data_IF_640384098390
#
_entry.id   IF_640384098390
#
_cell.length_a   1.000
_cell.length_b   1.000
_cell.length_c   1.000
_cell.angle_alpha   90.00
_cell.angle_beta   90.00
_cell.angle_gamma   90.00
#
_symmetry.space_group_name_H-M   'P 1'
#
loop_
_entity.id
_entity.type
_entity.pdbx_description
1 polymer ?
#
# COMPACT_ATOMS: atom_id res chain seq x y z
N UNK A 1 -14.41 -20.66 -37.70
CA UNK A 1 -13.10 -20.23 -37.80
C UNK A 1 -12.73 -19.07 -39.28
N UNK A 2 -13.06 -18.87 -40.31
CA UNK A 2 -13.49 -18.06 -41.31
C UNK A 2 -14.08 -16.99 -40.92
N UNK A 3 -14.71 -16.42 -40.14
CA UNK A 3 -15.45 -15.45 -39.54
C UNK A 3 -14.62 -14.79 -38.74
N UNK A 4 -13.91 -15.38 -38.04
CA UNK A 4 -12.57 -14.81 -37.04
C UNK A 4 -11.07 -14.17 -38.10
N UNK A 5 -10.88 -15.22 -38.66
CA UNK A 5 -9.91 -14.88 -40.03
C UNK A 5 -10.32 -13.58 -40.49
N UNK A 6 -11.64 -13.59 -41.30
CA UNK A 6 -11.77 -12.35 -41.84
C UNK A 6 -12.36 -11.07 -40.96
N UNK A 7 -12.23 -11.19 -39.75
CA UNK A 7 -12.01 -9.99 -38.87
C UNK A 7 -11.24 -9.57 -38.27
N UNK A 8 -10.08 -10.39 -38.01
CA UNK A 8 -8.73 -10.05 -37.41
C UNK A 8 -7.61 -9.84 -38.62
N UNK A 9 -6.86 -8.72 -38.50
CA UNK A 9 -6.15 -7.83 -39.03
C UNK A 9 -4.45 -8.81 -39.28
N UNK A 10 -4.45 -9.71 -37.65
CA UNK A 10 -3.15 -10.24 -38.16
C UNK A 10 -3.30 -11.76 -36.95
N UNK A 11 -2.22 -12.56 -37.30
CA UNK A 11 -2.63 -13.92 -36.89
C UNK A 11 -2.39 -13.58 -35.08
N UNK A 12 -3.13 -14.02 -34.52
CA UNK A 12 -3.00 -14.30 -32.89
C UNK A 12 -2.01 -14.25 -32.07
N UNK A 13 -1.06 -15.45 -32.62
CA UNK A 13 -0.06 -15.94 -32.11
C UNK A 13 -0.31 -16.73 -31.06
N UNK A 14 0.28 -16.64 -29.90
CA UNK A 14 0.05 -17.00 -28.75
C UNK A 14 -1.08 -16.49 -27.60
N UNK A 15 -1.78 -16.39 -28.18
CA UNK A 15 -2.85 -15.45 -27.31
C UNK A 15 -3.87 -15.63 -27.69
N UNK A 16 -5.03 -16.26 -26.70
CA UNK A 16 -5.96 -17.57 -26.35
C UNK A 16 -5.69 -18.80 -26.87
N UNK A 17 -4.53 -19.33 -26.94
CA UNK A 17 -3.51 -20.10 -27.26
C UNK A 17 -3.00 -21.08 -25.66
N UNK A 18 -2.81 -22.38 -25.37
CA UNK A 18 -2.18 -22.71 -24.31
C UNK A 18 -0.70 -22.83 -24.41
N UNK A 19 -0.09 -22.33 -23.26
CA UNK A 19 1.13 -22.65 -23.19
C UNK A 19 1.31 -23.43 -21.77
N UNK A 20 1.86 -24.44 -21.80
CA UNK A 20 2.64 -25.63 -20.24
C UNK A 20 3.40 -26.21 -20.83
N UNK A 21 4.09 -27.07 -19.76
CA UNK A 21 4.90 -28.12 -19.53
C UNK A 21 4.51 -29.49 -19.54
N UNK A 22 4.94 -30.45 -19.71
CA UNK A 22 4.70 -31.63 -19.58
C UNK A 22 6.35 -32.44 -19.34
N UNK A 23 6.02 -32.65 -18.15
CA UNK A 23 7.29 -33.47 -17.02
C UNK A 23 7.24 -34.62 -17.20
N UNK A 24 8.81 -34.77 -17.54
CA UNK A 24 9.26 -36.34 -17.28
C UNK A 24 8.39 -37.56 -16.23
N UNK A 25 7.65 -36.47 -15.02
CA UNK A 25 6.78 -37.82 -14.48
C UNK A 25 5.68 -37.70 -15.05
N UNK A 26 5.21 -37.42 -16.53
CA UNK A 26 3.71 -37.26 -16.70
C UNK A 26 2.71 -36.35 -16.27
N UNK A 27 3.32 -35.52 -14.77
CA UNK A 27 2.76 -34.07 -14.51
C UNK A 27 2.62 -33.17 -15.80
N UNK A 28 1.26 -32.65 -16.33
CA UNK A 28 0.85 -31.67 -17.30
C UNK A 28 0.27 -30.26 -16.71
N UNK A 29 0.89 -29.62 -17.03
CA UNK A 29 0.54 -28.00 -16.28
C UNK A 29 0.00 -27.18 -17.30
N UNK A 30 -1.11 -26.91 -18.44
CA UNK A 30 -1.14 -25.71 -19.11
C UNK A 30 -1.90 -24.60 -18.52
N UNK A 31 -1.87 -23.64 -19.07
CA UNK A 31 -2.51 -22.03 -18.72
C UNK A 31 -2.91 -21.45 -20.17
N UNK A 32 -4.35 -21.00 -20.50
CA UNK A 32 -4.10 -19.66 -21.18
C UNK A 32 -3.57 -19.10 -21.70
N UNK A 33 -3.17 -18.56 -22.20
CA UNK A 33 -2.52 -17.12 -22.67
C UNK A 33 -3.08 -16.03 -22.87
N UNK A 34 -3.58 -15.50 -21.86
CA UNK A 34 -4.45 -14.36 -22.02
C UNK A 34 -3.19 -13.60 -20.62
N UNK A 35 -3.78 -12.41 -21.01
CA UNK A 35 -3.14 -11.07 -19.76
C UNK A 35 -1.64 -11.75 -19.82
N UNK A 36 -0.90 -12.16 -20.82
CA UNK A 36 0.65 -12.03 -21.83
C UNK A 36 1.52 -11.49 -22.63
N UNK A 37 2.55 -11.54 -21.74
CA UNK A 37 3.23 -10.08 -22.52
C UNK A 37 4.27 -10.93 -23.00
N UNK A 38 4.43 -11.10 -24.78
CA UNK A 38 5.68 -11.92 -25.25
C UNK A 38 6.22 -10.72 -25.93
N UNK A 39 7.86 -10.75 -24.89
CA UNK A 39 8.50 -9.73 -25.26
C UNK A 39 10.30 -10.53 -26.43
N UNK A 40 10.09 -10.24 -27.59
CA UNK A 40 11.24 -10.63 -28.47
C UNK A 40 12.66 -9.86 -27.67
N UNK A 41 13.60 -10.76 -27.20
CA UNK A 41 15.15 -10.30 -27.15
C UNK A 41 15.62 -9.99 -28.36
N UNK A 42 15.64 -10.23 -29.08
CA UNK A 42 16.38 -9.98 -30.29
C UNK A 42 15.84 -8.63 -30.95
N UNK A 43 14.80 -8.40 -30.93
CA UNK A 43 13.92 -6.96 -31.51
C UNK A 43 13.53 -5.94 -30.30
N UNK A 44 13.85 -6.74 -29.17
CA UNK A 44 13.70 -5.71 -27.75
C UNK A 44 11.98 -5.29 -27.96
N UNK A 45 10.94 -5.90 -29.09
CA UNK A 45 9.57 -5.26 -29.19
C UNK A 45 8.52 -6.41 -28.13
N UNK A 46 7.86 -5.42 -27.36
CA UNK A 46 7.19 -6.32 -26.25
C UNK A 46 5.55 -6.14 -27.19
N UNK A 47 4.77 -7.52 -27.52
CA UNK A 47 3.81 -7.55 -28.23
C UNK A 47 2.39 -8.04 -26.76
N UNK A 48 1.99 -7.37 -26.49
CA UNK A 48 0.58 -7.73 -25.15
C UNK A 48 -1.04 -7.43 -25.85
N UNK A 49 -1.62 -8.70 -25.87
CA UNK A 49 -2.58 -8.76 -26.70
C UNK A 49 -4.17 -8.86 -25.53
N UNK A 50 -4.83 -8.32 -25.85
CA UNK A 50 -6.05 -7.86 -25.36
C UNK A 50 -7.07 -8.29 -25.91
N UNK A 51 -8.09 -8.34 -25.02
CA UNK A 51 -10.03 -8.71 -26.07
C UNK A 51 -10.67 -9.03 -24.37
N UNK A 52 -12.19 -9.10 -25.05
CA UNK A 52 -12.86 -9.67 -24.22
C UNK A 52 -13.58 -11.13 -24.75
N UNK A 53 -14.79 -11.09 -24.09
CA UNK A 53 -15.19 -12.74 -24.65
C UNK A 53 -16.73 -12.05 -25.08
N UNK A 54 -17.09 -11.85 -26.41
CA UNK A 54 -18.04 -11.70 -26.74
C UNK A 54 -19.65 -12.67 -26.46
N UNK A 55 -20.56 -12.60 -26.14
CA UNK A 55 -21.63 -13.15 -25.67
C UNK A 55 -23.07 -12.67 -25.98
N UNK A 56 -24.17 -13.01 -26.26
CA UNK A 56 -25.03 -12.64 -26.71
C UNK A 56 -25.82 -11.12 -26.80
N UNK A 57 -25.29 -10.84 -25.37
CA UNK A 57 -25.92 -9.88 -24.03
C UNK A 57 -24.89 -8.94 -24.46
N UNK A 58 -23.86 -9.36 -24.98
CA UNK A 58 -22.16 -8.24 -25.08
C UNK A 58 -22.82 -6.99 -25.78
N UNK A 59 -22.48 -5.89 -25.14
CA UNK A 59 -22.87 -4.18 -25.81
C UNK A 59 -21.32 -4.04 -26.36
N UNK A 60 -21.11 -3.22 -27.37
CA UNK A 60 -19.88 -2.78 -28.35
C UNK A 60 -18.92 -2.08 -27.53
N UNK A 61 -19.54 -1.19 -26.59
CA UNK A 61 -18.88 -0.12 -26.39
C UNK A 61 -18.29 -0.63 -24.70
N UNK A 62 -19.04 -0.84 -24.08
CA UNK A 62 -18.54 -1.95 -22.87
C UNK A 62 -17.67 -3.19 -22.74
N UNK A 63 -17.89 -3.74 -23.71
CA UNK A 63 -16.97 -4.65 -24.70
C UNK A 63 -15.17 -3.71 -25.33
N UNK A 64 -15.60 -2.85 -25.84
CA UNK A 64 -14.31 -2.04 -26.24
C UNK A 64 -13.80 -1.62 -24.50
N UNK A 65 -14.74 -0.79 -23.66
CA UNK A 65 -13.82 -0.08 -22.54
C UNK A 65 -13.33 -1.05 -21.30
N UNK A 66 -13.66 -2.74 -21.30
CA UNK A 66 -13.31 -3.38 -20.82
C UNK A 66 -12.01 -4.05 -21.51
N UNK A 67 -11.65 -3.89 -22.99
CA UNK A 67 -10.36 -4.57 -23.65
C UNK A 67 -9.53 -3.18 -23.20
N UNK A 68 -9.91 -1.69 -23.56
CA UNK A 68 -9.00 -0.70 -22.63
C UNK A 68 -8.33 -0.79 -21.74
N UNK A 69 -9.45 -0.90 -20.43
CA UNK A 69 -9.23 -1.68 -19.24
C UNK A 69 -8.07 -2.44 -18.65
N UNK A 70 -8.40 -3.80 -19.79
CA UNK A 70 -7.15 -4.42 -19.87
C UNK A 70 -5.64 -4.51 -20.50
N UNK A 71 -5.74 -3.24 -21.09
CA UNK A 71 -4.46 -2.89 -21.45
C UNK A 71 -3.44 -1.92 -20.80
N UNK A 72 -4.89 -1.02 -19.94
CA UNK A 72 -3.67 -0.54 -19.00
C UNK A 72 -2.70 -0.20 -18.27
N UNK A 73 -2.87 -2.37 -17.88
CA UNK A 73 -1.74 -3.15 -17.35
C UNK A 73 0.06 -2.62 -17.83
N UNK A 74 0.19 -2.22 -19.36
CA UNK A 74 1.22 -2.13 -20.11
C UNK A 74 1.20 -0.73 -20.54
N UNK A 75 -0.29 -0.26 -21.18
CA UNK A 75 0.05 1.20 -21.51
C UNK A 75 -0.17 2.54 -20.60
N UNK A 76 -0.39 2.25 -19.25
CA UNK A 76 -0.39 3.35 -18.48
C UNK A 76 1.15 3.00 -18.30
N UNK A 77 1.56 4.32 -17.87
CA UNK A 77 3.12 4.55 -17.27
C UNK A 77 3.15 4.71 -15.76
N UNK A 78 3.90 3.80 -14.85
CA UNK A 78 3.65 3.81 -13.92
C UNK A 78 4.05 4.83 -12.94
N UNK A 79 2.34 5.36 -12.08
CA UNK A 79 2.78 7.21 -11.48
C UNK A 79 4.24 6.97 -10.53
N UNK A 80 4.75 8.32 -11.13
CA UNK A 80 6.11 8.54 -10.40
C UNK A 80 5.91 8.69 -9.03
N UNK A 81 6.70 7.97 -7.70
CA UNK A 81 6.32 8.25 -6.88
C UNK A 81 7.94 8.05 -5.93
N UNK A 82 7.49 8.56 -4.66
CA UNK A 82 9.27 8.46 -4.06
C UNK A 82 8.80 7.10 -2.95
N UNK A 83 9.66 6.24 -2.38
CA UNK A 83 9.76 5.98 -0.95
C UNK A 83 9.77 7.00 -0.10
N UNK A 84 8.52 7.34 0.77
CA UNK A 84 8.96 7.57 1.95
C UNK A 84 8.74 7.35 3.19
N UNK A 85 9.57 8.01 3.84
CA UNK A 85 9.80 7.62 5.29
C UNK A 85 9.45 9.33 6.03
N UNK A 86 8.92 8.81 7.08
CA UNK A 86 8.51 10.08 8.17
C UNK A 86 8.77 9.57 9.68
N UNK A 87 10.06 10.25 10.38
CA UNK A 87 10.35 9.57 11.36
C UNK A 87 10.59 11.39 12.51
N UNK A 88 10.30 10.75 13.89
CA UNK A 88 10.64 11.52 14.63
C UNK A 88 12.27 11.75 15.14
N UNK A 89 12.78 12.79 15.07
CA UNK A 89 14.49 12.59 15.79
C UNK A 89 14.31 13.84 17.05
N UNK A 90 14.82 13.39 17.81
CA UNK A 90 14.81 13.40 19.07
C UNK A 90 15.90 13.82 20.03
N UNK A 91 16.71 15.07 20.53
CA UNK A 91 18.00 15.92 20.89
C UNK A 91 19.07 14.70 21.17
N UNK A 92 18.61 13.95 22.36
CA UNK A 92 19.27 13.11 23.13
C UNK A 92 19.15 11.49 22.46
N UNK A 93 18.41 11.42 21.49
CA UNK A 93 18.29 9.62 21.31
C UNK A 93 18.59 9.53 19.49
N UNK A 94 18.87 10.67 18.98
CA UNK A 94 18.44 10.79 17.54
C UNK A 94 17.53 10.30 16.60
N UNK A 95 17.43 9.74 15.65
CA UNK A 95 16.12 9.46 14.77
C UNK A 95 15.64 8.18 15.72
N UNK A 96 14.47 8.45 16.19
CA UNK A 96 13.52 7.27 17.06
C UNK A 96 13.18 5.67 15.36
N UNK A 97 13.10 4.58 16.50
CA UNK A 97 13.15 3.79 15.45
C UNK A 97 13.56 3.50 14.11
N UNK A 98 15.37 3.85 14.24
CA UNK A 98 16.02 3.89 12.75
C UNK A 98 15.46 3.01 12.18
N UNK A 99 16.03 1.32 12.97
CA UNK A 99 15.98 0.22 12.91
C UNK A 99 14.96 -0.14 11.37
N UNK A 100 13.70 0.23 12.46
CA UNK A 100 12.58 -0.08 11.82
C UNK A 100 12.24 0.69 10.14
N UNK A 101 12.76 1.87 10.73
CA UNK A 101 12.53 2.74 9.26
C UNK A 101 13.06 2.41 8.14
N UNK A 102 14.52 1.81 8.22
CA UNK A 102 15.61 0.94 7.38
C UNK A 102 14.74 0.02 6.74
N UNK A 103 14.57 -0.76 7.74
CA UNK A 103 14.29 -2.03 7.37
C UNK A 103 12.80 -1.93 6.02
N UNK A 104 11.67 -0.96 6.47
CA UNK A 104 11.06 -0.70 6.00
C UNK A 104 10.98 0.37 4.75
N UNK A 105 11.61 0.93 4.21
CA UNK A 105 12.34 1.57 3.18
C UNK A 105 12.78 0.28 2.38
N UNK A 106 13.77 -0.27 2.82
CA UNK A 106 14.64 -1.55 1.69
C UNK A 106 13.73 -2.47 1.34
N UNK A 107 12.42 -3.26 2.37
CA UNK A 107 11.59 -4.00 2.15
C UNK A 107 10.64 -3.26 0.94
N UNK A 108 10.24 -2.11 0.72
CA UNK A 108 9.80 -1.35 -0.42
C UNK A 108 10.48 -1.02 -1.31
N UNK A 109 11.76 -0.80 -1.06
CA UNK A 109 12.43 -0.53 -2.26
C UNK A 109 12.89 -1.87 -3.51
N UNK A 110 13.36 -3.17 -2.79
CA UNK A 110 13.29 -4.38 -3.32
C UNK A 110 11.94 -4.51 -3.92
N UNK A 111 10.53 -4.17 -3.12
CA UNK A 111 9.24 -4.84 -3.59
C UNK A 111 9.09 -3.97 -5.01
N UNK A 112 9.56 -2.74 -5.22
CA UNK A 112 9.15 -1.53 -6.34
C UNK A 112 10.62 -1.71 -7.47
N UNK A 113 11.50 -2.27 -7.04
CA UNK A 113 13.15 -2.07 -7.63
C UNK A 113 13.43 -0.74 -8.13
N UNK A 114 13.43 -0.49 -6.53
CA UNK A 114 14.20 1.14 -6.76
C UNK A 114 15.52 0.86 -6.16
N UNK A 115 16.59 1.41 -6.67
CA UNK A 115 18.43 0.91 -6.64
C UNK A 115 18.28 1.94 -4.84
N UNK A 116 18.51 1.86 -4.24
CA UNK A 116 19.06 2.70 -2.83
C UNK A 116 19.87 2.09 -2.08
N UNK A 117 21.05 3.16 -1.56
CA UNK A 117 22.03 3.01 -0.77
C UNK A 117 21.88 3.12 0.58
N UNK A 118 21.02 2.23 1.21
CA UNK A 118 20.78 2.11 2.36
C UNK A 118 22.24 2.60 3.59
N UNK A 119 24.03 2.48 3.21
CA UNK A 119 24.69 3.05 3.51
C UNK A 119 24.56 4.45 3.76
N UNK A 120 24.53 5.30 2.46
CA UNK A 120 24.54 6.52 2.39
C UNK A 120 23.05 7.07 3.02
N UNK A 121 22.40 6.40 3.32
CA UNK A 121 20.93 6.61 3.97
C UNK A 121 21.19 6.37 5.61
N UNK A 122 21.29 5.67 5.94
CA UNK A 122 22.05 5.95 7.03
C UNK A 122 22.64 6.56 7.38
N UNK A 123 23.74 6.70 6.94
CA UNK A 123 24.64 8.03 7.52
C UNK A 123 24.07 9.72 7.45
N UNK A 124 23.45 9.82 6.36
CA UNK A 124 22.51 11.08 6.67
C UNK A 124 21.75 11.55 7.65
N UNK A 125 21.12 10.30 7.90
CA UNK A 125 20.15 10.09 9.12
C UNK A 125 21.24 10.32 10.25
N UNK A 126 21.97 9.37 10.57
CA UNK A 126 22.66 9.41 11.76
C UNK A 126 23.60 10.41 12.24
N UNK A 127 24.02 11.62 11.20
CA UNK A 127 24.74 12.14 11.14
C UNK A 127 23.82 13.78 11.00
N UNK A 128 22.22 13.84 11.16
CA UNK A 128 21.27 14.77 11.24
C UNK A 128 21.32 14.82 12.75
N UNK A 129 22.09 16.09 13.29
CA UNK A 129 21.72 17.00 14.72
C UNK A 129 21.25 18.09 14.53
N UNK A 130 20.09 18.23 15.38
CA UNK A 130 18.75 19.46 15.74
C UNK A 130 18.95 19.63 17.39
N UNK A 131 18.61 20.70 18.56
CA UNK A 131 18.63 21.09 19.29
C UNK A 131 17.20 20.99 20.15
N UNK A 132 16.04 20.63 19.13
CA UNK A 132 14.69 20.69 19.44
C UNK A 132 14.63 18.91 18.40
N UNK A 133 13.18 18.66 19.23
CA UNK A 133 12.48 17.34 18.93
C UNK A 133 12.50 18.23 16.60
N UNK A 134 12.15 17.29 15.75
CA UNK A 134 12.21 17.24 14.42
C UNK A 134 11.25 16.52 13.71
N UNK A 135 10.83 16.35 12.96
CA UNK A 135 10.08 15.75 12.18
C UNK A 135 10.89 15.74 10.90
N UNK A 136 11.30 14.56 10.49
CA UNK A 136 12.72 14.35 8.92
C UNK A 136 11.15 13.40 8.14
N UNK A 137 11.82 13.67 6.82
CA UNK A 137 11.40 12.90 6.20
C UNK A 137 12.19 12.99 4.97
N UNK A 138 11.63 11.03 5.03
CA UNK A 138 13.18 10.55 3.45
C UNK A 138 12.26 10.74 2.47
N UNK A 139 13.00 11.33 1.44
CA UNK A 139 11.87 10.91 0.03
C UNK A 139 13.22 10.30 -0.67
N UNK A 140 12.96 8.53 -1.02
CA UNK A 140 13.63 7.90 -2.30
C UNK A 140 13.53 7.70 -3.66
N UNK A 141 14.26 8.49 -4.47
CA UNK A 141 13.82 8.37 -6.14
C UNK A 141 14.19 7.13 -6.53
N UNK A 142 13.15 6.53 -7.74
CA UNK A 142 13.35 5.01 -8.24
C UNK A 142 15.06 4.70 -8.28
N UNK A 143 15.58 5.80 -8.93
CA UNK A 143 17.58 6.26 -9.14
C UNK A 143 18.45 5.83 -7.51
N UNK A 144 17.71 5.61 -6.34
CA UNK A 144 18.53 6.26 -5.47
C UNK A 144 18.56 7.36 -4.81
N UNK A 145 18.97 8.01 -5.32
CA UNK A 145 18.49 9.90 -5.16
C UNK A 145 17.46 9.77 -3.72
N UNK A 146 18.20 10.95 -2.58
CA UNK A 146 16.93 10.88 -2.14
C UNK A 146 17.19 12.61 -1.72
N UNK A 147 16.04 12.91 -0.65
CA UNK A 147 15.84 14.10 0.25
C UNK A 147 15.74 14.21 1.86
N UNK A 148 16.45 14.56 2.03
CA UNK A 148 15.74 14.47 3.78
C UNK A 148 15.34 15.74 3.96
N UNK A 149 14.13 15.79 4.52
CA UNK A 149 13.12 17.79 4.79
C UNK A 149 13.34 17.29 6.23
N UNK A 150 13.17 18.93 6.42
CA UNK A 150 12.97 18.99 8.17
C UNK A 150 12.05 20.05 8.30
N UNK A 151 11.39 19.32 9.13
CA UNK A 151 9.81 20.35 10.05
C UNK A 151 10.03 20.21 11.34
N UNK A 152 9.00 20.89 12.00
CA UNK A 152 9.26 21.35 13.42
C UNK A 152 7.65 19.77 13.57
N UNK A 153 7.68 19.59 14.56
CA UNK A 153 7.04 18.62 15.52
C UNK A 153 5.44 19.31 15.82
N UNK A 154 4.35 18.82 15.41
CA UNK A 154 3.20 19.51 15.15
C UNK A 154 2.87 19.49 16.76
N UNK A 155 2.19 20.51 17.54
CA UNK A 155 1.49 20.53 18.91
C UNK A 155 0.85 18.91 18.86
N UNK A 156 1.34 18.27 20.06
CA UNK A 156 1.00 16.90 20.52
C UNK A 156 0.23 17.39 21.87
N UNK A 157 -1.32 16.64 22.24
CA UNK A 157 -1.55 17.00 23.32
C UNK A 157 -3.42 16.98 23.80
N UNK A 158 -4.12 16.70 22.27
CA UNK A 158 -5.82 15.83 22.81
C UNK A 158 -5.68 14.22 21.98
N UNK A 159 -6.63 14.07 22.40
CA UNK A 159 -7.07 12.70 21.61
C UNK A 159 -7.05 12.93 19.96
N UNK A 160 -7.18 12.38 19.45
CA UNK A 160 -7.71 12.34 18.39
C UNK A 160 -9.02 12.02 17.73
N UNK A 161 -9.63 13.39 17.27
CA UNK A 161 -11.17 12.89 16.87
C UNK A 161 -11.16 12.19 15.38
N UNK A 162 -11.89 10.94 15.46
CA UNK A 162 -11.81 9.84 14.17
C UNK A 162 -13.40 9.68 13.84
N UNK A 163 -13.76 9.54 12.81
CA UNK A 163 -14.17 8.99 11.68
C UNK A 163 -14.33 7.81 11.09
N UNK A 164 -15.08 6.88 10.59
CA UNK A 164 -15.28 6.10 10.22
C UNK A 164 -15.27 5.90 8.17
N UNK A 165 -14.69 5.76 7.65
CA UNK A 165 -14.50 5.90 6.22
C UNK A 165 -15.89 5.27 5.67
N UNK A 166 -16.60 5.86 4.36
CA UNK A 166 -17.92 5.39 3.68
C UNK A 166 -17.77 4.60 2.79
N UNK A 167 -16.42 4.50 2.76
CA UNK A 167 -16.14 3.54 1.01
C UNK A 167 -15.12 2.82 2.17
N UNK A 168 -15.23 1.48 1.93
CA UNK A 168 -13.82 0.41 1.76
C UNK A 168 -12.96 0.49 1.07
N UNK A 169 -11.63 -0.20 1.10
CA UNK A 169 -10.15 0.16 0.43
C UNK A 169 -10.58 -1.11 -0.06
N UNK A 170 -9.39 -1.20 -1.20
CA UNK A 170 -9.24 -2.88 -1.36
C UNK A 170 -7.82 -3.49 -0.90
N UNK A 171 -8.04 -4.43 0.41
CA UNK A 171 -7.21 -5.04 0.75
C UNK A 171 -5.90 -5.16 0.42
N UNK A 172 -6.23 -5.69 -1.30
CA UNK A 172 -4.47 -6.11 -2.30
C UNK A 172 -3.74 -4.73 -2.38
N UNK A 173 -4.82 -3.40 -2.53
CA UNK A 173 -3.50 -2.23 -2.81
C UNK A 173 -2.67 -2.21 -2.15
N UNK A 174 -1.31 -2.45 -3.14
CA UNK A 174 -0.36 -2.74 -2.45
C UNK A 174 0.95 -1.05 -1.82
N UNK A 175 -0.44 0.13 -1.99
CA UNK A 175 0.25 1.45 -1.13
C UNK A 175 -0.74 1.60 -0.04
N UNK A 176 -1.39 0.45 0.20
CA UNK A 176 -1.74 0.30 2.03
C UNK A 176 -0.67 -0.17 1.93
N UNK A 177 0.07 -1.17 1.80
CA UNK A 177 1.32 -1.91 2.40
C UNK A 177 2.65 -1.19 2.28
N UNK A 178 2.80 -0.58 1.51
CA UNK A 178 4.40 0.39 1.27
C UNK A 178 4.19 1.96 1.85
N UNK A 179 4.98 2.70 2.33
CA UNK A 179 4.71 3.97 2.80
C UNK A 179 5.57 4.98 1.39
N UNK A 180 4.53 5.50 0.56
CA UNK A 180 5.12 6.42 -0.91
C UNK A 180 4.54 7.49 -0.55
N UNK A 181 4.59 8.34 -1.71
CA UNK A 181 4.57 9.64 -2.21
C UNK A 181 3.10 9.17 -2.99
N UNK A 182 2.59 7.93 -3.33
CA UNK A 182 1.69 7.81 -4.05
C UNK A 182 0.59 7.23 -2.71
N UNK A 183 -0.24 8.81 -2.77
CA UNK A 183 -1.14 8.26 -1.44
C UNK A 183 -2.71 9.07 -2.18
N UNK A 184 -2.89 7.97 -3.18
CA UNK A 184 -4.48 8.11 -3.90
C UNK A 184 -5.46 7.38 -2.66
N UNK A 185 -4.88 6.02 -2.32
CA UNK A 185 -5.86 5.22 -1.42
C UNK A 185 -6.29 6.08 -0.31
N UNK A 186 -5.78 7.00 0.53
CA UNK A 186 -5.89 7.95 1.32
C UNK A 186 -6.42 9.25 1.10
N UNK A 187 -6.68 9.76 -0.06
CA UNK A 187 -7.61 10.99 -0.62
C UNK A 187 -8.53 11.22 -0.43
N UNK A 188 -9.44 10.35 -1.25
CA UNK A 188 -10.55 10.24 -0.59
C UNK A 188 -11.45 10.22 0.63
N UNK A 189 -10.78 9.07 1.63
CA UNK A 189 -11.28 9.32 2.84
C UNK A 189 -11.38 10.83 3.55
N UNK A 190 -9.82 10.92 3.17
CA UNK A 190 -9.67 12.44 3.51
C UNK A 190 -10.45 13.55 3.77
N UNK A 191 -10.73 13.22 2.24
CA UNK A 191 -12.10 14.59 2.28
C UNK A 191 -13.33 14.90 2.54
N UNK A 192 -13.28 13.29 3.87
CA UNK A 192 -14.55 13.16 4.64
C UNK A 192 -14.14 13.59 6.36
N UNK A 193 -13.19 14.51 6.73
CA UNK A 193 -12.95 14.75 7.46
C UNK A 193 -13.95 15.00 8.67
N UNK A 194 -14.83 16.24 8.04
CA UNK A 194 -15.84 17.36 8.69
C UNK A 194 -15.35 17.47 10.03
N UNK A 195 -14.08 17.67 10.17
CA UNK A 195 -14.28 18.51 11.47
C UNK A 195 -13.27 17.86 12.49
N UNK A 196 -13.14 16.43 11.89
CA UNK A 196 -12.28 15.07 12.87
C UNK A 196 -10.92 15.14 12.05
N UNK A 197 -10.02 14.50 12.97
CA UNK A 197 -8.80 15.07 12.93
C UNK A 197 -8.23 13.85 11.99
N UNK A 198 -8.73 12.28 11.58
CA UNK A 198 -8.02 11.48 10.44
C UNK A 198 -9.62 10.42 10.69
N UNK A 199 -9.50 9.52 9.61
CA UNK A 199 -9.96 8.66 8.87
C UNK A 199 -10.19 7.29 9.63
N UNK A 200 -11.00 6.79 10.11
CA UNK A 200 -10.61 5.38 9.83
C UNK A 200 -10.99 4.54 8.74
N UNK A 201 -10.36 3.40 8.39
CA UNK A 201 -10.11 2.63 7.09
C UNK A 201 -10.66 1.22 7.44
N UNK A 202 -11.02 0.88 6.48
CA UNK A 202 -12.03 -0.42 6.26
C UNK A 202 -11.83 -0.79 5.20
N UNK A 203 -11.85 -2.62 5.01
CA UNK A 203 -11.59 -3.19 3.71
C UNK A 203 -12.87 -3.94 3.14
N UNK A 204 -12.51 -4.30 1.62
CA UNK A 204 -13.80 -5.09 1.46
C UNK A 204 -14.64 -6.03 1.72
N UNK A 205 -13.33 -6.92 3.07
CA UNK A 205 -14.19 -7.76 3.80
C UNK A 205 -14.63 -7.49 5.12
N UNK A 206 -15.23 -5.84 5.30
CA UNK A 206 -15.47 -5.24 6.59
C UNK A 206 -14.78 -5.72 7.69
N UNK A 207 -12.95 -5.49 7.52
CA UNK A 207 -12.26 -5.78 8.45
C UNK A 207 -11.58 -4.30 8.39
N UNK A 208 -11.23 -3.80 9.91
CA UNK A 208 -10.56 -2.48 10.13
C UNK A 208 -9.53 -2.47 9.56
N UNK A 209 -8.67 -1.51 9.24
CA UNK A 209 -6.79 -1.55 8.44
C UNK A 209 -6.29 -0.41 9.38
N UNK A 210 -6.05 0.93 9.12
CA UNK A 210 -5.40 1.39 9.78
C UNK A 210 -6.25 3.38 9.46
N UNK A 211 -5.65 4.46 9.85
CA UNK A 211 -6.15 5.56 9.61
C UNK A 211 -5.42 6.29 8.51
N UNK A 212 -5.82 7.51 7.91
CA UNK A 212 -4.93 7.88 6.86
C UNK A 212 -3.58 8.31 7.13
N UNK A 213 -3.53 8.22 8.20
CA UNK A 213 -1.64 8.57 8.76
C UNK A 213 -1.48 8.09 10.11
N UNK A 214 -2.24 6.98 10.86
CA UNK A 214 -2.17 6.12 11.81
C UNK A 214 -2.08 4.99 12.11
N UNK A 215 -1.42 3.74 12.41
CA UNK A 215 -1.87 2.76 12.98
C UNK A 215 -3.11 2.94 13.83
N UNK A 216 -4.23 1.75 14.23
CA UNK A 216 -5.29 1.93 14.88
C UNK A 216 -4.77 1.19 15.89
N UNK A 217 -5.18 1.10 17.04
CA UNK A 217 -5.78 0.15 18.45
C UNK A 217 -7.08 0.24 19.10
N UNK A 218 -7.58 -0.95 19.17
CA UNK A 218 -8.85 -1.29 20.03
C UNK A 218 -8.55 -1.44 21.21
N UNK A 219 -8.58 -0.98 22.94
CA UNK A 219 -9.20 -1.96 24.03
C UNK A 219 -9.94 -2.39 23.95
N UNK A 220 -9.93 -4.44 24.09
CA UNK A 220 -11.26 -5.48 24.08
C UNK A 220 -11.04 -6.48 24.89
N UNK A 221 -11.80 -6.62 25.85
CA UNK A 221 -12.03 -7.63 27.03
C UNK A 221 -10.47 -7.17 27.71
N UNK A 222 -9.90 -5.96 27.92
CA UNK A 222 -8.52 -5.82 28.71
C UNK A 222 -7.41 -5.95 27.76
N UNK A 223 -7.55 -6.24 26.78
CA UNK A 223 -6.06 -6.46 25.43
C UNK A 223 -6.31 -5.57 25.00
N UNK A 224 -5.09 -4.97 24.06
CA UNK A 224 -4.70 -3.69 23.45
C UNK A 224 -4.68 -4.77 21.88
N UNK A 225 -5.61 -4.80 20.96
CA UNK A 225 -4.92 -5.19 19.55
C UNK A 225 -4.92 -4.06 18.77
N UNK A 226 -4.42 -4.64 17.51
CA UNK A 226 -4.86 -3.70 16.47
C UNK A 226 -4.74 -4.34 15.24
N UNK A 227 -5.39 -4.37 14.21
CA UNK A 227 -5.68 -4.51 12.74
C UNK A 227 -4.46 -5.58 12.64
N UNK A 228 -4.40 -7.20 11.60
CA UNK A 228 -4.00 -7.63 11.22
C UNK A 228 -3.20 -7.18 10.12
N UNK A 229 -2.11 -7.52 9.53
CA UNK A 229 -1.65 -6.72 8.51
C UNK A 229 -2.31 -7.28 7.24
N UNK A 230 -2.91 -8.66 7.01
CA UNK A 230 -3.50 -9.04 5.89
C UNK A 230 -4.94 -8.49 5.93
N UNK A 231 -5.37 -7.40 6.50
CA UNK A 231 -6.60 -6.66 6.53
C UNK A 231 -6.40 -5.55 5.07
N UNK A 232 -4.85 -5.51 5.27
CA UNK A 232 -4.42 -4.15 3.92
C UNK A 232 -3.96 -3.23 5.17
N UNK A 233 -3.18 -2.85 4.99
CA UNK A 233 -2.60 -2.16 6.53
C UNK A 233 -0.60 -1.58 6.45
N UNK A 234 -0.62 -0.08 6.45
CA UNK A 234 0.72 0.10 6.79
C UNK A 234 1.88 -0.67 8.27
N UNK A 235 2.48 -1.57 7.58
CA UNK A 235 2.89 -1.79 8.69
C UNK A 235 4.25 -0.56 9.44
N UNK A 236 3.22 0.25 9.99
CA UNK A 236 3.68 1.58 11.04
C UNK A 236 4.91 0.63 12.23
N UNK A 237 5.92 2.07 11.78
CA UNK A 237 7.42 1.16 12.82
C UNK A 237 6.95 1.65 14.41
N UNK A 238 6.04 2.09 14.76
CA UNK A 238 5.95 2.35 16.10
C UNK A 238 5.06 1.11 16.36
N UNK A 239 3.54 1.00 15.73
CA UNK A 239 3.23 -0.22 15.53
C UNK A 239 4.25 -1.40 15.75
N UNK A 240 4.90 -1.78 15.31
CA UNK A 240 6.05 -2.77 15.60
C UNK A 240 6.84 -2.88 16.45
N UNK A 241 7.19 -2.08 17.10
CA UNK A 241 7.81 -1.26 18.49
C UNK A 241 6.94 -2.07 19.34
N UNK A 242 5.58 -1.80 19.26
CA UNK A 242 4.41 -2.06 20.09
C UNK A 242 4.30 -3.82 20.02
N UNK A 243 4.07 -4.28 18.96
CA UNK A 243 4.49 -6.14 18.97
C UNK A 243 5.39 -6.30 19.22
N UNK A 244 6.73 -6.15 18.99
CA UNK A 244 7.96 -6.83 19.23
C UNK A 244 8.35 -6.35 20.77
N UNK A 245 7.53 -5.82 21.39
CA UNK A 245 7.51 -5.65 23.54
C UNK A 245 6.26 -6.22 23.53
N UNK A 246 5.83 -7.12 23.06
CA UNK A 246 4.36 -7.88 23.22
C UNK A 246 3.53 -6.63 24.17
N UNK A 247 3.19 -5.55 23.74
CA UNK A 247 2.33 -4.47 24.48
C UNK A 247 0.79 -4.68 23.41
N UNK A 248 0.78 -5.33 22.60
CA UNK A 248 -0.42 -5.07 21.30
C UNK A 248 -0.44 -7.06 20.73
N UNK A 249 -1.12 -7.47 20.59
CA UNK A 249 -1.66 -8.38 19.63
C UNK A 249 -2.13 -7.74 18.37
N UNK A 250 -1.90 -8.65 17.43
CA UNK A 250 -2.86 -8.34 15.94
C UNK A 250 -3.63 -9.59 16.28
N UNK A 251 -5.01 -8.87 15.48
CA UNK A 251 -6.22 -9.69 15.41
C UNK A 251 -7.17 -9.29 14.08
N UNK A 252 -7.90 -9.84 13.43
CA UNK A 252 -8.56 -9.22 12.71
C UNK A 252 -9.95 -8.68 13.37
N UNK A 253 -10.03 -7.24 13.32
CA UNK A 253 -10.95 -6.57 13.78
C UNK A 253 -12.11 -5.91 13.30
N UNK A 254 -12.97 -6.05 12.98
CA UNK A 254 -14.07 -5.68 12.73
C UNK A 254 -14.72 -4.05 12.84
N UNK A 255 -15.63 -3.59 12.55
CA UNK A 255 -16.61 -2.20 12.82
C UNK A 255 -17.45 -2.67 14.19
N UNK A 256 -17.93 -3.91 14.26
CA UNK A 256 -18.85 -4.38 15.48
C UNK A 256 -17.55 -4.52 16.51
N UNK A 257 -16.52 -4.46 16.19
CA UNK A 257 -15.48 -4.73 17.35
C UNK A 257 -14.96 -3.07 18.05
N UNK A 258 -14.97 -2.23 17.31
CA UNK A 258 -14.88 -0.80 17.31
C UNK A 258 -15.97 -0.62 18.07
N UNK A 259 -17.55 -0.58 18.14
CA UNK A 259 -18.41 -0.26 18.55
C UNK A 259 -18.24 -1.08 20.07
N UNK A 260 -17.48 -2.12 20.24
CA UNK A 260 -17.49 -2.67 21.18
C UNK A 260 -15.94 -2.40 22.19
N UNK A 261 -15.36 -1.66 21.37
CA UNK A 261 -14.23 -1.04 22.36
C UNK A 261 -14.26 -0.16 23.37
N UNK A 262 -13.72 -0.45 24.45
CA UNK A 262 -13.70 0.24 25.77
C UNK A 262 -12.77 1.88 25.67
N UNK A 263 -11.15 1.56 25.03
CA UNK A 263 -10.70 2.70 24.64
C UNK A 263 -10.07 2.79 22.93
N UNK A 264 -9.93 3.64 22.30
CA UNK A 264 -9.41 3.19 20.57
C UNK A 264 -8.02 4.80 21.19
N UNK A 265 -7.04 4.03 20.41
CA UNK A 265 -5.97 4.65 20.51
C UNK A 265 -5.12 4.34 18.87
N UNK A 266 -4.22 5.66 18.60
CA UNK A 266 -3.75 5.76 17.19
C UNK A 266 -2.38 5.91 17.45
N UNK A 267 -1.38 5.30 16.52
CA UNK A 267 -0.05 5.74 16.63
C UNK A 267 0.42 6.30 15.14
N UNK A 268 1.58 6.49 15.18
CA UNK A 268 2.82 7.26 14.30
C UNK A 268 3.92 7.25 14.48
N UNK A 269 5.06 7.29 13.41
CA UNK A 269 6.28 7.68 13.96
C UNK A 269 6.54 8.87 15.32
N UNK A 270 6.44 9.95 14.03
CA UNK A 270 6.54 11.38 15.20
C UNK A 270 5.05 11.37 16.05
N UNK A 271 4.17 11.09 16.04
CA UNK A 271 3.15 11.47 17.23
C UNK A 271 3.49 10.76 18.47
N UNK A 272 3.51 9.69 17.91
CA UNK A 272 4.21 8.67 19.18
C UNK A 272 2.34 7.97 19.55
N UNK A 273 2.10 7.22 20.49
CA UNK A 273 1.00 6.70 20.56
C UNK A 273 0.24 7.33 21.68
N UNK A 274 -1.42 7.59 21.06
CA UNK A 274 -2.03 8.54 21.45
C UNK A 274 -3.58 7.74 21.56
N UNK A 275 -4.25 8.90 22.75
CA UNK A 275 -5.85 8.26 22.56
C UNK A 275 -6.47 8.74 21.71
N UNK A 276 -7.57 8.32 21.15
CA UNK A 276 -8.32 8.60 20.23
C UNK A 276 -10.07 8.75 20.86
N UNK A 277 -11.04 9.40 19.66
CA UNK A 277 -12.26 9.56 19.98
C UNK A 277 -13.01 9.11 19.19
N UNK A 278 -14.27 8.28 19.03
CA UNK A 278 -15.35 8.60 17.74
C UNK A 278 -15.81 9.21 17.52
N UNK A 279 -16.11 9.70 16.66
CA UNK A 279 -17.19 10.77 16.84
C UNK A 279 -18.40 10.25 15.87
N UNK A 280 -19.66 10.69 17.29
CA UNK A 280 -20.62 10.27 16.67
C UNK A 280 -21.48 11.00 16.24
N UNK A 281 -21.57 11.04 14.34
CA UNK A 281 -22.40 11.49 13.81
C UNK A 281 -24.07 11.10 13.92
#
# INVERSE_FOLDING_TARGET
>A
MAIIESLESAPRGIYTGAVGVIRPDRKIRFQVAIRSLLLDTKTHIAEYAVGSGIIWDSDVESEWQETMVKAKVVTDAPAEFCLLETMRFDPANGVLRLHHHMHRVQESAEFFGFSIDTTAIRSALTSFIAVTDRKLRLLVSRDGSFVLENHDVGVEGEPMRLRVAQRAVQSEDVFLRHKTTNRQVYEMPREQLNGCDDVILWNERGELTETTICNLYLELGGELLTPDSSSGLLKGTYRQQLLDSGKVRQAVLTREDLDQATRLFVSNSVRGFCEATLSKE
#
